data_IF_331372312370
#
_entry.id   IF_331372312370
#
_cell.length_a   1.000
_cell.length_b   1.000
_cell.length_c   1.000
_cell.angle_alpha   90.00
_cell.angle_beta   90.00
_cell.angle_gamma   90.00
#
_symmetry.space_group_name_H-M   'P 1'
#
loop_
_entity.id
_entity.type
_entity.pdbx_description
1 polymer ?
#
# COMPACT_ATOMS: atom_id res chain seq x y z
N UNK A 1 1.61 35.52 3.86
CA UNK A 1 0.97 34.33 3.23
C UNK A 1 1.28 33.24 3.45
N UNK A 2 2.32 32.60 4.26
CA UNK A 2 2.70 31.08 4.52
C UNK A 2 2.70 31.72 6.25
N UNK A 3 1.62 31.19 6.75
CA UNK A 3 1.89 30.90 8.05
C UNK A 3 2.04 29.22 8.60
N UNK A 4 3.43 28.75 8.66
CA UNK A 4 3.51 27.24 8.61
C UNK A 4 2.47 26.54 9.92
N UNK A 5 2.31 27.41 10.98
CA UNK A 5 1.27 26.98 11.87
C UNK A 5 -0.22 25.87 11.40
N UNK A 6 -0.55 26.57 10.07
CA UNK A 6 -1.99 25.76 9.60
C UNK A 6 -1.68 24.50 8.68
N UNK A 7 -0.50 24.62 8.08
CA UNK A 7 -0.09 23.42 7.03
C UNK A 7 -0.19 21.98 7.84
N UNK A 8 0.74 22.25 9.11
CA UNK A 8 1.48 21.38 10.46
C UNK A 8 0.42 19.85 10.56
N UNK A 9 -0.77 20.56 10.65
CA UNK A 9 -2.45 19.75 11.33
C UNK A 9 -2.63 18.93 9.87
N UNK A 10 -2.41 19.24 9.12
CA UNK A 10 -2.89 18.64 7.80
C UNK A 10 -1.59 17.51 7.11
N UNK A 11 -0.14 18.33 7.44
CA UNK A 11 0.94 16.78 7.25
C UNK A 11 0.96 15.98 8.48
N UNK A 12 0.76 15.94 9.55
CA UNK A 12 0.18 15.04 10.50
C UNK A 12 -0.62 14.08 10.58
N UNK A 13 -2.35 14.56 10.27
CA UNK A 13 -3.20 13.86 9.77
C UNK A 13 -2.63 13.04 8.63
N UNK A 14 -1.63 13.75 7.42
CA UNK A 14 -1.95 13.06 6.25
C UNK A 14 -0.97 11.62 6.81
N UNK A 15 0.38 11.93 7.30
CA UNK A 15 0.90 11.25 7.52
C UNK A 15 0.89 9.90 8.48
N UNK A 16 -0.37 10.66 9.76
CA UNK A 16 -0.44 9.71 10.53
C UNK A 16 -1.43 8.63 9.91
N UNK A 17 -2.49 8.93 8.76
CA UNK A 17 -3.28 7.83 8.10
C UNK A 17 -2.27 7.08 7.62
N UNK A 18 -1.12 7.51 7.44
CA UNK A 18 -0.51 6.29 6.33
C UNK A 18 0.39 5.36 7.02
N UNK A 19 0.59 5.94 8.08
CA UNK A 19 1.45 4.97 9.18
C UNK A 19 0.08 4.09 9.64
N UNK A 20 -0.78 4.42 10.13
CA UNK A 20 -2.21 3.38 10.47
C UNK A 20 -2.74 2.33 8.93
N UNK A 21 -2.28 3.09 7.97
CA UNK A 21 -2.41 2.03 6.57
C UNK A 21 -1.68 1.14 6.71
N UNK A 22 -0.66 1.37 6.62
CA UNK A 22 0.89 0.47 6.61
C UNK A 22 0.58 -0.48 7.62
N UNK A 23 0.33 -0.12 9.03
CA UNK A 23 0.41 -1.41 9.99
C UNK A 23 -1.19 -2.35 9.72
N UNK A 24 -1.92 -1.99 8.95
CA UNK A 24 -2.89 -2.50 8.78
C UNK A 24 -2.90 -3.24 7.23
N UNK A 25 -2.32 -2.90 6.63
CA UNK A 25 -2.06 -3.43 5.43
C UNK A 25 -0.74 -4.63 5.85
N UNK A 26 -0.12 -4.61 6.74
CA UNK A 26 1.02 -5.25 7.35
C UNK A 26 0.24 -6.58 8.14
N UNK A 27 -0.81 -6.16 9.16
CA UNK A 27 -1.72 -7.61 9.52
C UNK A 27 -2.34 -8.32 8.40
N UNK A 28 -3.35 -7.55 7.57
CA UNK A 28 -3.42 -8.32 6.64
C UNK A 28 -2.64 -9.16 5.12
N UNK A 29 -1.70 -8.68 5.43
CA UNK A 29 -0.82 -9.75 4.90
C UNK A 29 0.16 -10.54 5.42
N UNK A 30 0.15 -10.47 6.84
CA UNK A 30 0.76 -11.55 7.84
C UNK A 30 -0.37 -12.79 7.47
N UNK A 31 -1.82 -12.51 7.37
CA UNK A 31 -2.90 -13.18 7.61
C UNK A 31 -2.97 -14.32 6.92
N UNK A 32 -2.73 -13.37 5.88
CA UNK A 32 -3.38 -14.05 4.10
C UNK A 32 -1.94 -15.10 3.86
N UNK A 33 -0.22 -14.88 4.08
CA UNK A 33 0.32 -15.45 3.81
C UNK A 33 0.47 -16.64 4.86
N UNK A 34 -0.22 -16.65 6.08
CA UNK A 34 -0.48 -17.55 7.24
C UNK A 34 -1.53 -18.92 6.41
N UNK A 35 -2.00 -18.74 5.79
CA UNK A 35 -3.38 -18.97 5.30
C UNK A 35 -3.11 -19.90 3.90
N UNK A 36 -2.01 -19.44 3.24
CA UNK A 36 -1.31 -20.09 2.22
C UNK A 36 -0.03 -21.07 2.23
N UNK A 37 0.45 -21.08 3.58
CA UNK A 37 1.70 -21.06 3.81
C UNK A 37 1.78 -22.77 4.63
N UNK A 38 2.00 -23.92 4.09
CA UNK A 38 1.97 -24.92 4.72
C UNK A 38 3.22 -25.58 6.09
N UNK A 39 2.67 -25.96 7.19
CA UNK A 39 3.09 -26.38 8.70
C UNK A 39 4.88 -26.76 8.43
N UNK A 40 5.06 -27.15 7.31
CA UNK A 40 6.56 -28.11 7.25
C UNK A 40 7.45 -27.27 7.10
N UNK A 41 7.27 -26.18 6.02
CA UNK A 41 8.57 -25.28 5.55
C UNK A 41 8.50 -23.44 5.25
N UNK A 42 7.38 -23.35 6.92
CA UNK A 42 6.72 -22.09 7.22
C UNK A 42 7.64 -20.60 7.29
N UNK A 43 9.18 -21.11 7.94
CA UNK A 43 9.85 -19.72 7.61
C UNK A 43 10.27 -19.22 5.95
N UNK A 44 10.83 -20.04 5.52
CA UNK A 44 11.45 -19.82 4.02
C UNK A 44 10.32 -19.51 3.03
N UNK A 45 9.33 -20.17 2.74
CA UNK A 45 7.99 -19.98 1.94
C UNK A 45 7.08 -18.66 2.78
N UNK A 46 7.13 -18.59 3.51
CA UNK A 46 6.86 -17.03 4.16
C UNK A 46 7.33 -15.84 3.71
N UNK A 47 9.09 -16.41 3.37
CA UNK A 47 9.73 -15.41 3.07
C UNK A 47 9.73 -14.78 2.14
N UNK A 48 9.83 -16.02 1.10
CA UNK A 48 9.55 -15.80 -0.56
C UNK A 48 8.14 -15.42 -0.84
N UNK A 49 6.97 -15.56 -0.35
CA UNK A 49 6.01 -14.80 -0.26
C UNK A 49 6.02 -13.55 -0.16
N UNK A 50 6.30 -12.90 0.89
CA UNK A 50 6.51 -11.64 1.48
C UNK A 50 7.17 -10.97 0.85
N UNK A 51 8.36 -11.54 0.40
CA UNK A 51 9.63 -10.82 -0.51
C UNK A 51 8.83 -10.53 -2.22
N UNK A 52 8.16 -11.87 -2.72
CA UNK A 52 7.53 -11.15 -3.59
C UNK A 52 6.30 -10.37 -3.69
N UNK A 53 5.81 -10.00 -2.70
CA UNK A 53 4.98 -8.82 -2.43
C UNK A 53 5.28 -7.73 -2.14
N UNK A 54 6.59 -7.13 -1.95
CA UNK A 54 7.02 -6.37 -1.35
C UNK A 54 8.20 -5.91 -1.65
N UNK A 55 9.30 -6.68 -2.54
CA UNK A 55 10.42 -5.94 -3.45
C UNK A 55 10.20 -5.18 -4.47
N UNK A 56 9.14 -6.08 -5.34
CA UNK A 56 9.07 -4.70 -6.58
C UNK A 56 8.32 -3.30 -6.22
N UNK A 57 7.31 -3.56 -5.11
CA UNK A 57 6.78 -2.26 -4.53
C UNK A 57 8.28 -1.21 -4.28
N UNK A 58 9.03 -2.09 -3.35
CA UNK A 58 10.19 -1.14 -2.64
C UNK A 58 10.90 -0.21 -3.85
N UNK A 59 11.65 -1.58 -5.04
CA UNK A 59 12.08 -1.09 -6.02
C UNK A 59 11.57 0.09 -6.94
N UNK A 60 10.58 0.13 -7.33
CA UNK A 60 9.65 1.26 -7.62
C UNK A 60 9.62 2.28 -6.78
N UNK A 61 9.43 2.19 -5.37
CA UNK A 61 9.48 3.74 -4.81
C UNK A 61 11.27 4.14 -4.21
N UNK A 62 12.09 3.33 -4.50
CA UNK A 62 13.22 3.11 -4.75
C UNK A 62 13.65 4.72 -5.92
N UNK A 63 13.05 4.12 -7.18
CA UNK A 63 13.15 5.25 -8.32
C UNK A 63 12.50 6.19 -8.33
N UNK A 64 11.65 6.46 -7.30
CA UNK A 64 10.46 7.44 -7.78
C UNK A 64 11.45 8.94 -7.11
N UNK A 65 12.90 9.04 -6.78
CA UNK A 65 13.23 10.02 -6.25
C UNK A 65 13.89 11.04 -7.64
N UNK A 66 14.26 9.96 -8.25
CA UNK A 66 14.17 10.52 -9.94
C UNK A 66 12.99 11.54 -10.65
N UNK A 67 12.04 10.60 -10.64
CA UNK A 67 10.56 11.15 -11.09
C UNK A 67 10.55 12.73 -9.83
N UNK A 68 10.24 12.74 -8.45
CA UNK A 68 10.54 13.79 -7.84
C UNK A 68 11.47 14.71 -8.51
N UNK A 69 12.59 15.09 -8.95
CA UNK A 69 13.83 15.63 -9.15
C UNK A 69 12.87 16.30 -10.74
N UNK A 70 12.51 15.55 -11.21
CA UNK A 70 11.56 16.09 -13.11
C UNK A 70 10.20 16.71 -12.44
N UNK A 71 9.49 16.51 -11.73
CA UNK A 71 8.12 17.29 -12.04
C UNK A 71 7.85 17.61 -10.89
N UNK A 72 8.61 17.59 -9.75
CA UNK A 72 8.38 17.95 -8.20
C UNK A 72 7.53 17.28 -7.31
N UNK A 73 7.33 17.91 -6.07
CA UNK A 73 6.79 16.74 -4.79
C UNK A 73 5.12 16.80 -4.96
N UNK A 74 4.63 17.92 -5.57
CA UNK A 74 3.48 18.72 -5.44
C UNK A 74 3.02 17.57 -6.54
N UNK A 75 3.21 17.35 -7.75
CA UNK A 75 2.59 16.91 -8.74
C UNK A 75 2.90 15.22 -8.77
N UNK A 76 3.64 14.72 -7.58
CA UNK A 76 4.08 13.38 -7.33
C UNK A 76 3.20 13.15 -6.28
N UNK A 77 2.60 13.82 -5.50
CA UNK A 77 1.51 13.15 -4.57
C UNK A 77 0.52 13.01 -4.84
N UNK A 78 0.21 14.40 -5.94
CA UNK A 78 -0.95 14.01 -6.64
C UNK A 78 -1.11 12.70 -7.70
N UNK A 79 -0.61 12.10 -8.59
CA UNK A 79 0.12 11.22 -9.07
C UNK A 79 -0.43 10.18 -7.68
N UNK A 80 0.68 9.54 -6.89
CA UNK A 80 0.18 8.79 -6.25
C UNK A 80 -1.43 8.89 -5.51
N UNK A 81 -1.76 9.91 -5.28
CA UNK A 81 -3.00 9.81 -4.51
C UNK A 81 -4.26 9.19 -5.80
N UNK A 82 -4.01 10.11 -6.92
CA UNK A 82 -4.56 9.18 -8.02
C UNK A 82 -4.68 7.78 -8.51
N UNK A 83 -3.60 7.39 -8.41
CA UNK A 83 -3.66 5.89 -8.34
C UNK A 83 -3.91 5.03 -7.41
N UNK A 84 -4.04 5.49 -6.46
CA UNK A 84 -5.16 5.04 -5.09
C UNK A 84 -6.55 4.33 -6.02
N UNK A 85 -7.01 5.86 -6.61
CA UNK A 85 -8.34 5.56 -6.92
C UNK A 85 -8.53 3.69 -8.16
N UNK A 86 -7.84 3.58 -9.04
CA UNK A 86 -7.75 2.34 -9.57
C UNK A 86 -7.89 1.42 -8.29
N UNK A 87 -6.88 1.28 -7.50
CA UNK A 87 -6.82 0.28 -6.72
C UNK A 87 -7.92 0.25 -5.69
N UNK A 88 -8.66 0.60 -5.01
CA UNK A 88 -10.01 1.38 -4.94
C UNK A 88 -10.82 -0.01 -5.63
N UNK A 89 -11.28 0.72 -6.94
CA UNK A 89 -11.80 -0.06 -7.95
C UNK A 89 -11.94 -1.42 -8.02
N UNK A 90 -10.46 -1.86 -8.06
CA UNK A 90 -10.28 -3.12 -8.46
C UNK A 90 -10.36 -4.12 -6.98
N UNK A 91 -10.57 -3.37 -5.97
CA UNK A 91 -10.72 -4.00 -4.82
C UNK A 91 -12.10 -4.16 -4.60
N UNK A 92 -13.00 -3.33 -4.91
CA UNK A 92 -14.22 -3.11 -4.89
C UNK A 92 -14.74 -3.99 -5.44
N UNK A 93 -14.38 -4.51 -7.30
CA UNK A 93 -14.95 -5.03 -8.20
C UNK A 93 -14.58 -7.06 -7.81
N UNK A 94 -13.62 -7.31 -6.83
CA UNK A 94 -12.80 -8.72 -6.41
C UNK A 94 -14.14 -8.80 -5.07
N UNK A 95 -13.98 -7.69 -4.09
CA UNK A 95 -15.36 -8.02 -3.18
C UNK A 95 -16.57 -7.84 -3.52
N UNK A 96 -16.98 -7.47 -5.14
CA UNK A 96 -18.40 -7.76 -5.41
C UNK A 96 -18.09 -9.57 -6.24
N UNK A 97 -17.77 -9.97 -6.38
CA UNK A 97 -17.66 -11.04 -7.21
C UNK A 97 -17.36 -12.41 -6.36
N UNK A 98 -16.15 -12.17 -5.67
CA UNK A 98 -15.95 -12.88 -4.46
C UNK A 98 -17.58 -13.68 -3.54
N UNK A 99 -18.24 -12.51 -3.20
CA UNK A 99 -19.46 -12.27 -2.61
C UNK A 99 -20.29 -13.14 -3.67
N UNK A 100 -20.10 -13.18 -4.64
CA UNK A 100 -21.21 -14.05 -6.16
C UNK A 100 -20.63 -15.27 -5.98
N UNK A 101 -19.47 -15.32 -5.46
CA UNK A 101 -19.06 -17.06 -5.77
C UNK A 101 -19.30 -17.73 -4.50
N UNK A 102 -19.38 -16.75 -3.23
CA UNK A 102 -19.19 -17.13 -2.06
C UNK A 102 -20.58 -18.55 -1.31
N UNK A 103 -21.55 -17.64 -2.79
CA UNK A 103 -23.10 -19.01 -1.61
C UNK A 103 -22.93 -19.98 -2.98
N UNK A 104 -21.87 -21.27 -3.51
CA UNK A 104 -21.94 -21.77 -4.17
C UNK A 104 -21.59 -22.62 -3.12
#
# INVERSE_FOLDING_TARGET
>A
DLDPSNDLPFLWVTIGFDNFNQGYIGTVAITFISRVVSQSYTATQYAILFLLGTVPARFIASTSGFLVNGVGYHYFFLIASALGIPAIIFSYIVWRKKLIFSQG
#
